data_IF_824133315170
#
_entry.id   IF_824133315170
#
_cell.length_a   1.000
_cell.length_b   1.000
_cell.length_c   1.000
_cell.angle_alpha   90.00
_cell.angle_beta   90.00
_cell.angle_gamma   90.00
#
_symmetry.space_group_name_H-M   'P 1'
#
loop_
_entity.id
_entity.type
_entity.pdbx_description
1 polymer ?
#
# COMPACT_ATOMS: atom_id res chain seq x y z
N UNK A 1 7.48 -5.24 23.31
CA UNK A 1 7.55 -4.94 21.49
C UNK A 1 5.94 -5.63 21.40
N UNK A 2 5.35 -5.31 20.79
CA UNK A 2 4.09 -5.59 20.31
C UNK A 2 4.68 -6.24 18.61
N UNK A 3 4.51 -7.63 19.69
CA UNK A 3 4.63 -8.60 17.78
C UNK A 3 2.87 -8.70 17.05
N UNK A 4 2.70 -7.74 16.24
CA UNK A 4 1.33 -7.26 15.61
C UNK A 4 2.24 -8.65 14.49
N UNK A 5 1.15 -9.73 14.82
CA UNK A 5 1.28 -11.02 13.84
C UNK A 5 1.30 -10.78 12.14
N UNK A 6 2.14 -11.27 11.81
CA UNK A 6 2.21 -11.69 9.73
C UNK A 6 1.23 -11.25 9.57
N UNK A 7 -0.06 -11.95 9.50
CA UNK A 7 -1.02 -12.44 9.45
C UNK A 7 -1.92 -10.87 9.14
N UNK A 8 -1.81 -9.69 10.42
CA UNK A 8 -2.69 -8.58 10.26
C UNK A 8 -2.04 -7.74 10.11
N UNK A 9 -0.33 -7.57 9.90
CA UNK A 9 0.09 -6.83 8.78
C UNK A 9 -0.35 -7.16 7.39
N UNK A 10 -1.09 -7.98 6.91
CA UNK A 10 -1.82 -8.45 5.72
C UNK A 10 -2.66 -8.17 5.27
N UNK A 11 -3.13 -7.99 6.17
CA UNK A 11 -4.80 -7.52 6.41
C UNK A 11 -4.95 -6.43 6.18
N UNK A 12 -4.26 -5.31 6.75
CA UNK A 12 -3.83 -4.13 6.86
C UNK A 12 -3.32 -3.37 5.29
N UNK A 13 -2.32 -4.12 4.58
CA UNK A 13 -2.00 -4.15 3.46
C UNK A 13 -3.01 -4.44 2.34
N UNK A 14 -3.58 -5.08 2.55
CA UNK A 14 -4.65 -5.36 1.28
C UNK A 14 -5.44 -4.58 1.83
N UNK A 15 -6.44 -4.14 3.13
CA UNK A 15 -7.58 -2.92 2.87
C UNK A 15 -6.49 -1.52 2.39
N UNK A 16 -5.56 -0.79 2.71
CA UNK A 16 -4.62 -0.28 2.26
C UNK A 16 -4.96 0.08 0.55
N UNK A 17 -4.55 -1.57 -0.22
CA UNK A 17 -4.52 -1.66 -1.81
C UNK A 17 -6.15 -1.50 -2.02
N UNK A 18 -7.29 -2.03 -1.34
CA UNK A 18 -8.38 -1.45 -1.67
C UNK A 18 -8.79 0.15 -1.54
N UNK A 19 -8.82 1.13 -0.91
CA UNK A 19 -8.74 2.18 -0.48
C UNK A 19 -7.85 2.84 -1.68
N UNK A 20 -6.49 2.53 -1.95
CA UNK A 20 -6.12 3.05 -3.00
C UNK A 20 -6.70 2.76 -4.45
N UNK A 21 -6.91 1.78 -4.68
CA UNK A 21 -7.73 1.38 -6.29
C UNK A 21 -8.69 2.04 -6.13
N UNK A 22 -9.68 2.47 -5.31
CA UNK A 22 -11.04 3.50 -4.92
C UNK A 22 -10.43 4.83 -5.17
N UNK A 23 -9.07 4.88 -4.50
CA UNK A 23 -8.78 6.23 -4.69
C UNK A 23 -8.82 6.08 -6.02
N UNK A 24 -7.45 6.08 -7.25
CA UNK A 24 -7.76 6.17 -8.28
C UNK A 24 -8.42 6.22 -9.30
N UNK A 25 -9.81 5.73 -9.21
CA UNK A 25 -11.00 6.10 -9.84
C UNK A 25 -11.69 7.00 -9.61
N UNK A 26 -11.13 8.08 -8.90
CA UNK A 26 -11.63 9.20 -8.82
C UNK A 26 -11.56 9.86 -9.56
N UNK A 27 -12.16 10.51 -10.50
CA UNK A 27 -11.84 11.76 -11.38
C UNK A 27 -11.38 12.77 -10.82
N UNK A 28 -11.42 13.47 -9.59
CA UNK A 28 -10.46 14.63 -9.29
C UNK A 28 -9.45 14.31 -7.50
N UNK A 29 -8.81 14.96 -7.34
CA UNK A 29 -8.23 14.42 -5.91
C UNK A 29 -7.90 16.30 -5.78
N UNK A 30 -8.47 16.15 -4.32
CA UNK A 30 -8.53 17.54 -3.20
C UNK A 30 -6.93 17.15 -2.78
N UNK A 31 -6.53 18.74 -2.74
CA UNK A 31 -5.14 18.71 -1.59
C UNK A 31 -5.50 17.72 -0.69
N UNK A 32 -6.38 17.80 0.14
CA UNK A 32 -6.82 17.33 1.22
C UNK A 32 -6.70 15.62 1.35
N UNK A 33 -7.04 15.38 -0.02
CA UNK A 33 -7.30 14.03 -0.42
C UNK A 33 -5.88 13.31 -0.54
N UNK A 34 -5.27 14.31 -1.41
CA UNK A 34 -3.91 13.89 -1.57
C UNK A 34 -3.30 13.57 -0.19
N UNK A 35 -2.61 14.65 0.37
CA UNK A 35 -2.28 14.58 2.07
C UNK A 35 -2.63 13.49 2.78
N UNK A 36 -4.14 12.93 2.41
CA UNK A 36 -4.33 11.86 2.99
C UNK A 36 -4.08 10.39 2.46
N UNK A 37 -3.93 10.62 1.14
CA UNK A 37 -3.43 9.13 0.42
C UNK A 37 -1.81 9.02 0.37
N UNK A 38 -1.32 10.26 0.86
CA UNK A 38 0.34 10.18 1.29
C UNK A 38 0.77 9.70 2.65
N UNK A 39 -0.71 10.07 3.50
CA UNK A 39 -0.11 9.61 4.51
C UNK A 39 -0.80 8.19 4.66
N UNK A 40 -1.66 7.12 4.10
CA UNK A 40 -1.80 5.81 3.92
C UNK A 40 -0.49 5.18 2.95
N UNK A 41 0.02 5.67 2.22
CA UNK A 41 1.05 5.51 1.29
C UNK A 41 2.53 5.31 2.18
N UNK A 42 2.63 6.22 3.30
CA UNK A 42 4.17 6.07 4.26
C UNK A 42 3.84 5.32 5.19
N UNK A 43 2.10 4.98 5.63
CA UNK A 43 1.53 3.42 6.21
C UNK A 43 1.89 1.71 5.32
N UNK A 44 1.47 2.35 4.33
CA UNK A 44 1.73 1.24 3.96
C UNK A 44 3.20 0.77 3.51
N UNK A 45 3.99 1.57 3.03
CA UNK A 45 5.56 1.08 2.91
C UNK A 45 5.78 0.46 4.08
N UNK A 46 5.58 0.80 5.19
CA UNK A 46 5.98 0.36 6.89
C UNK A 46 5.88 -0.92 6.44
N UNK A 47 4.91 -1.45 6.38
CA UNK A 47 3.99 -2.41 6.60
C UNK A 47 4.34 -2.98 5.63
N UNK A 48 4.22 -2.80 4.17
CA UNK A 48 5.22 -3.90 3.11
C UNK A 48 6.56 -4.34 3.21
N UNK A 49 7.13 -3.13 3.81
CA UNK A 49 8.56 -3.86 4.45
C UNK A 49 8.78 -4.52 5.31
N UNK A 50 7.80 -4.56 6.34
CA UNK A 50 7.63 -5.78 7.38
C UNK A 50 7.00 -7.27 7.10
N UNK A 51 6.32 -7.16 5.38
CA UNK A 51 5.98 -8.47 5.28
C UNK A 51 6.92 -9.09 4.13
N UNK A 52 7.69 -7.87 3.12
CA UNK A 52 8.76 -8.67 3.00
C UNK A 52 10.18 -9.06 3.24
N UNK A 53 10.28 -8.39 4.58
CA UNK A 53 11.20 -8.84 5.08
C UNK A 53 11.04 -10.42 5.95
N UNK A 54 10.05 -10.44 6.44
CA UNK A 54 9.44 -12.00 6.94
C UNK A 54 8.88 -12.99 6.14
N UNK A 55 8.64 -12.17 5.07
CA UNK A 55 7.84 -13.05 4.21
C UNK A 55 8.53 -13.84 3.02
N UNK A 56 9.94 -13.11 2.96
CA UNK A 56 11.52 -13.52 1.90
C UNK A 56 11.45 -14.46 1.82
N UNK A 57 10.74 -15.48 0.73
CA UNK A 57 10.91 -16.59 0.05
C UNK A 57 9.85 -17.80 0.54
N UNK A 58 8.83 -17.14 0.23
CA UNK A 58 7.44 -17.51 0.07
C UNK A 58 7.09 -17.53 -1.31
N UNK A 59 6.46 -18.68 -1.71
CA UNK A 59 6.25 -19.27 -3.03
C UNK A 59 4.84 -18.56 -2.99
N UNK A 60 4.62 -17.84 -4.19
CA UNK A 60 3.24 -17.06 -4.32
C UNK A 60 2.96 -15.76 -4.13
N UNK A 61 3.91 -15.36 -2.86
CA UNK A 61 4.42 -14.18 -1.67
C UNK A 61 4.54 -12.89 -3.22
N UNK A 62 5.26 -13.23 -3.92
CA UNK A 62 6.13 -12.33 -4.61
C UNK A 62 4.77 -11.71 -6.10
N UNK A 63 4.20 -12.09 -6.48
CA UNK A 63 3.30 -12.17 -7.45
C UNK A 63 1.90 -11.45 -6.52
N UNK A 64 1.51 -11.81 -4.99
CA UNK A 64 1.04 -10.24 -4.39
C UNK A 64 1.07 -9.55 -3.99
N UNK A 65 2.55 -9.27 -3.65
CA UNK A 65 3.43 -8.18 -3.58
C UNK A 65 4.03 -7.06 -4.85
N UNK A 66 3.93 -8.10 -5.98
CA UNK A 66 4.15 -6.96 -6.73
C UNK A 66 2.54 -6.16 -7.56
N UNK A 67 1.82 -7.02 -7.34
CA UNK A 67 0.25 -6.34 -7.83
C UNK A 67 -0.01 -5.06 -6.43
N UNK A 68 0.42 -5.44 -5.25
CA UNK A 68 0.68 -4.25 -4.25
C UNK A 68 1.56 -3.09 -4.44
N UNK A 69 2.70 -3.53 -5.48
CA UNK A 69 3.74 -2.49 -5.33
C UNK A 69 3.17 -1.53 -6.81
N UNK A 70 2.29 -2.12 -7.71
CA UNK A 70 1.69 -1.73 -8.95
C UNK A 70 0.83 -0.74 -8.18
N UNK A 71 -0.04 -1.19 -7.34
CA UNK A 71 -1.09 0.04 -7.45
C UNK A 71 -0.40 1.10 -6.55
N UNK A 72 0.38 0.77 -5.47
CA UNK A 72 1.17 1.99 -5.04
C UNK A 72 1.93 2.91 -5.71
N UNK A 73 2.71 2.54 -6.99
CA UNK A 73 3.13 3.22 -7.97
C UNK A 73 2.26 3.83 -8.95
N UNK A 74 1.10 3.55 -9.16
CA UNK A 74 -0.05 4.42 -9.94
C UNK A 74 -0.56 5.55 -8.65
N UNK A 75 -0.80 5.59 -7.59
CA UNK A 75 -1.07 6.59 -6.79
C UNK A 75 0.04 7.63 -6.79
N UNK A 76 1.44 6.81 -6.61
CA UNK A 76 2.39 7.55 -6.49
C UNK A 76 2.77 8.85 -7.40
N UNK A 77 2.22 8.22 -8.92
CA UNK A 77 2.18 8.61 -10.20
C UNK A 77 1.25 9.44 -9.96
N UNK A 78 0.31 9.50 -9.67
CA UNK A 78 -0.95 10.75 -9.30
C UNK A 78 -0.56 12.04 -8.50
N UNK A 79 -0.13 11.62 -7.74
CA UNK A 79 0.37 12.57 -6.90
C UNK A 79 1.61 13.28 -6.77
N UNK A 80 2.86 12.69 -8.30
CA UNK A 80 3.07 13.24 -8.67
C UNK A 80 3.32 14.16 -10.06
N UNK A 81 2.37 13.93 -10.68
CA UNK A 81 2.21 14.97 -11.44
C UNK A 81 1.11 16.48 -11.19
N UNK A 82 1.85 17.35 -10.23
CA UNK A 82 1.97 18.60 -10.03
C UNK A 82 3.42 18.97 -10.38
#
# INVERSE_FOLDING_TARGET
>A
MDQTAVPDVIYQLYDLQQEFALALDRRSWSRRFRDEMEKKLRTFNKLFKTVSEKCRGYLGGEDVLQSIEEIRNDVKKRIGNV
#
